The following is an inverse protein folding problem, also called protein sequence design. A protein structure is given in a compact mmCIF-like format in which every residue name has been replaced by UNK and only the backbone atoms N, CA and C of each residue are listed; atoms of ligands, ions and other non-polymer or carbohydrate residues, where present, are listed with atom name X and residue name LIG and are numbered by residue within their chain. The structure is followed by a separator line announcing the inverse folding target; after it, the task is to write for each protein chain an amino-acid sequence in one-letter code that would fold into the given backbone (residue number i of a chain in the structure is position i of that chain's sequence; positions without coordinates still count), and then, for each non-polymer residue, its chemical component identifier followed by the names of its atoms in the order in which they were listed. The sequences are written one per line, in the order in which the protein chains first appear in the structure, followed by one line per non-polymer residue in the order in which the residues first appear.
data_IF_942224510996
#
_entry.id   IF_942224510996
#
_cell.length_a   1.000
_cell.length_b   1.000
_cell.length_c   1.000
_cell.angle_alpha   90.00
_cell.angle_beta   90.00
_cell.angle_gamma   90.00
#
_symmetry.space_group_name_H-M   'P 1'
#
loop_
_entity.id
_entity.type
_entity.pdbx_description
1 polymer ?
#
# COMPACT_ATOMS: atom_id res chain seq x y z
N UNK A 1 -30.94 -49.64 -21.62
CA UNK A 1 -29.54 -48.38 -21.46
C UNK A 1 -29.63 -47.48 -21.39
N UNK A 2 -30.64 -46.48 -20.55
CA UNK A 2 -30.80 -45.37 -20.72
C UNK A 2 -29.62 -44.04 -19.61
N UNK A 3 -28.47 -43.82 -20.48
CA UNK A 3 -27.84 -43.16 -19.73
C UNK A 3 -27.99 -41.73 -19.12
N UNK A 4 -28.55 -41.98 -18.03
CA UNK A 4 -28.88 -40.42 -17.20
C UNK A 4 -27.48 -39.61 -17.53
N UNK A 5 -28.10 -38.39 -18.53
CA UNK A 5 -27.10 -37.31 -18.43
C UNK A 5 -27.82 -36.51 -17.22
N UNK A 6 -26.69 -36.39 -15.92
CA UNK A 6 -26.63 -35.60 -15.04
C UNK A 6 -26.73 -33.85 -15.61
N UNK A 7 -28.05 -33.17 -15.49
CA UNK A 7 -27.71 -31.86 -15.77
C UNK A 7 -26.65 -31.28 -14.53
N UNK A 8 -25.89 -30.48 -15.25
CA UNK A 8 -25.13 -29.75 -14.55
C UNK A 8 -25.71 -28.43 -13.72
N UNK A 9 -25.52 -28.99 -12.06
CA UNK A 9 -26.38 -28.35 -10.55
C UNK A 9 -25.52 -26.93 -10.91
N UNK A 10 -25.87 -26.04 -11.53
CA UNK A 10 -25.59 -24.35 -11.41
C UNK A 10 -25.85 -23.98 -10.13
N UNK A 11 -24.86 -23.94 -8.81
CA UNK A 11 -24.41 -23.45 -7.88
C UNK A 11 -25.08 -21.85 -8.05
N UNK A 12 -25.57 -21.16 -7.54
CA UNK A 12 -25.60 -19.52 -7.64
C UNK A 12 -24.77 -19.19 -6.75
N UNK A 13 -23.75 -18.55 -7.80
CA UNK A 13 -22.31 -17.83 -6.59
C UNK A 13 -23.02 -16.43 -6.53
N UNK A 14 -23.40 -16.06 -4.95
CA UNK A 14 -23.31 -14.95 -4.90
C UNK A 14 -21.92 -13.73 -5.03
N UNK A 15 -21.93 -13.77 -6.27
CA UNK A 15 -20.46 -12.98 -6.90
C UNK A 15 -21.36 -11.94 -8.16
N UNK A 16 -21.15 -10.57 -8.10
CA UNK A 16 -21.32 -9.46 -8.78
C UNK A 16 -19.93 -9.31 -8.84
N UNK A 17 -19.92 -9.52 -10.57
CA UNK A 17 -18.52 -9.27 -11.06
C UNK A 17 -18.57 -7.99 -11.34
N UNK A 18 -19.45 -7.18 -11.23
CA UNK A 18 -19.82 -5.70 -11.35
C UNK A 18 -19.40 -4.88 -10.09
N UNK A 19 -19.32 -5.63 -8.59
CA UNK A 19 -19.20 -5.17 -7.68
C UNK A 19 -17.81 -4.91 -7.03
N UNK A 20 -17.47 -3.59 -6.99
CA UNK A 20 -15.65 -3.37 -6.40
C UNK A 20 -15.38 -2.33 -7.23
N UNK A 21 -13.95 -2.11 -7.28
CA UNK A 21 -13.03 -0.59 -7.87
C UNK A 21 -13.17 -1.33 -9.28
N UNK A 22 -13.26 -0.18 -10.29
CA UNK A 22 -12.72 -0.29 -11.68
C UNK A 22 -11.52 -1.41 -11.53
N UNK A 23 -11.04 -2.48 -12.30
CA UNK A 23 -9.88 -2.57 -12.31
C UNK A 23 -9.04 -2.16 -13.81
N UNK A 24 -8.39 -0.76 -13.71
CA UNK A 24 -7.57 -0.67 -14.56
C UNK A 24 -6.47 -1.52 -15.86
N UNK A 25 -5.71 -2.08 -15.28
CA UNK A 25 -5.00 -3.01 -15.95
C UNK A 25 -4.35 -4.50 -14.68
N UNK A 26 -4.22 -5.53 -15.48
CA UNK A 26 -3.72 -6.86 -14.34
C UNK A 26 -2.42 -6.88 -14.97
N UNK A 27 -1.59 -6.93 -13.92
CA UNK A 27 -0.29 -7.59 -13.56
C UNK A 27 0.18 -8.75 -13.17
N UNK A 28 1.32 -9.70 -14.21
CA UNK A 28 1.58 -10.79 -13.65
C UNK A 28 2.38 -10.62 -12.31
N UNK A 29 2.23 -11.44 -11.17
CA UNK A 29 3.17 -11.39 -9.96
C UNK A 29 4.58 -11.69 -10.53
N UNK A 30 5.57 -11.11 -9.83
CA UNK A 30 6.82 -12.32 -9.96
C UNK A 30 7.12 -12.94 -9.18
N UNK A 31 8.09 -13.81 -9.23
CA UNK A 31 8.12 -14.74 -8.34
C UNK A 31 8.39 -14.38 -6.77
N UNK A 32 9.26 -13.08 -6.51
CA UNK A 32 9.46 -12.72 -5.57
C UNK A 32 7.91 -12.65 -4.65
N UNK A 33 7.23 -11.81 -5.57
CA UNK A 33 6.12 -11.80 -4.73
C UNK A 33 4.52 -12.88 -4.11
N UNK A 34 5.39 -14.01 -5.36
CA UNK A 34 4.75 -15.33 -4.93
C UNK A 34 4.73 -15.87 -3.53
N UNK A 35 6.68 -15.78 -3.40
CA UNK A 35 7.40 -16.52 -2.05
C UNK A 35 6.71 -15.28 -1.07
N UNK A 36 6.80 -14.32 -1.10
CA UNK A 36 5.69 -13.34 0.08
C UNK A 36 4.80 -13.64 0.16
N UNK A 37 3.39 -13.88 -0.68
CA UNK A 37 2.34 -14.38 -0.38
C UNK A 37 2.50 -15.71 -0.06
N UNK A 38 2.80 -16.68 -0.13
CA UNK A 38 3.06 -17.92 0.12
C UNK A 38 2.79 -17.77 1.72
N UNK A 39 4.23 -16.95 1.84
CA UNK A 39 4.72 -17.44 3.49
C UNK A 39 3.37 -16.33 4.46
N UNK A 40 3.25 -15.27 3.69
CA UNK A 40 1.90 -14.79 4.49
C UNK A 40 0.77 -15.11 4.49
N UNK A 41 0.25 -16.22 3.75
CA UNK A 41 -0.89 -17.51 4.55
C UNK A 41 -0.10 -18.22 4.97
N UNK A 42 0.30 -18.36 5.61
CA UNK A 42 1.08 -19.63 6.75
C UNK A 42 0.70 -19.02 8.03
N UNK A 43 -0.13 -17.81 7.87
CA UNK A 43 -0.85 -17.48 9.19
C UNK A 43 -0.79 -15.52 9.66
N UNK A 44 -1.41 -15.07 10.74
CA UNK A 44 -1.89 -14.09 10.72
C UNK A 44 -0.47 -13.31 11.47
N UNK A 45 0.57 -14.33 11.98
CA UNK A 45 1.96 -13.50 12.21
C UNK A 45 2.40 -13.45 11.58
N UNK A 46 2.93 -14.20 10.46
CA UNK A 46 3.56 -14.72 9.69
C UNK A 46 3.23 -13.42 8.62
N UNK A 47 1.97 -13.38 7.63
CA UNK A 47 1.10 -12.11 6.95
C UNK A 47 1.91 -10.89 7.75
N UNK A 48 1.98 -10.52 8.88
CA UNK A 48 2.28 -9.20 9.66
C UNK A 48 4.03 -9.05 9.58
N UNK A 49 4.70 -10.25 9.92
CA UNK A 49 6.61 -10.39 9.70
C UNK A 49 6.70 -9.59 7.85
N UNK A 50 5.56 -9.43 7.06
CA UNK A 50 6.16 -8.61 6.12
C UNK A 50 5.11 -6.69 6.26
N UNK A 51 4.92 -6.87 7.04
CA UNK A 51 4.75 -4.75 7.21
C UNK A 51 5.82 -4.46 7.40
N UNK A 52 6.45 -3.43 6.32
CA UNK A 52 7.17 -2.65 6.49
C UNK A 52 6.75 -1.15 6.95
N UNK A 53 7.25 -0.13 8.17
CA UNK A 53 6.99 0.70 8.56
C UNK A 53 8.05 1.81 8.90
N UNK A 54 8.30 2.81 8.50
CA UNK A 54 8.70 4.09 8.38
C UNK A 54 8.63 5.15 9.00
N UNK A 55 9.05 6.11 9.80
CA UNK A 55 8.36 7.07 10.58
C UNK A 55 9.57 8.29 10.03
N UNK A 56 8.80 9.61 9.47
CA UNK A 56 9.61 11.05 9.23
C UNK A 56 9.34 11.88 9.79
N UNK A 57 10.04 12.70 10.99
CA UNK A 57 9.77 13.66 11.64
C UNK A 57 9.32 14.74 10.53
N UNK A 58 8.30 15.58 11.04
CA UNK A 58 8.54 17.10 10.16
C UNK A 58 7.95 17.82 11.17
N UNK A 59 8.98 19.07 11.26
CA UNK A 59 9.09 20.05 11.94
C UNK A 59 9.10 21.17 11.24
N UNK A 60 8.18 22.25 12.15
CA UNK A 60 7.56 23.75 11.57
C UNK A 60 5.93 23.35 11.43
N UNK A 61 6.07 24.72 10.73
CA UNK A 61 4.03 25.01 10.16
C UNK A 61 3.87 23.94 9.27
N UNK A 62 3.21 23.02 9.66
CA UNK A 62 2.57 22.37 8.84
C UNK A 62 1.20 22.45 8.28
N UNK A 63 1.18 22.40 7.36
CA UNK A 63 -0.06 22.56 6.00
C UNK A 63 -1.08 21.11 5.70
N UNK A 64 -1.33 20.58 6.67
CA UNK A 64 -1.92 19.48 6.94
C UNK A 64 -3.00 18.88 5.61
N UNK A 65 -3.56 19.77 4.81
CA UNK A 65 -4.47 19.83 3.30
C UNK A 65 -3.65 19.65 2.31
N UNK A 66 -2.58 20.10 2.47
CA UNK A 66 -0.84 20.11 1.32
C UNK A 66 -0.58 18.88 1.44
N UNK A 67 -0.50 18.21 2.59
CA UNK A 67 0.19 17.08 3.21
C UNK A 67 -1.15 15.59 2.50
N UNK A 68 -2.46 15.75 3.02
CA UNK A 68 -2.84 14.91 2.07
C UNK A 68 -2.98 15.03 1.23
N UNK A 69 -3.28 15.93 0.41
CA UNK A 69 -3.18 15.95 -1.04
C UNK A 69 -1.84 15.47 -1.64
N UNK A 70 -0.59 15.21 -1.20
CA UNK A 70 0.15 15.59 -1.49
C UNK A 70 0.67 13.56 -1.48
N UNK A 71 0.14 12.86 -0.26
CA UNK A 71 0.08 11.01 0.06
C UNK A 71 -1.33 10.50 -0.77
N UNK A 72 -2.06 11.68 -1.39
CA UNK A 72 -2.86 11.08 -2.41
C UNK A 72 -2.44 10.84 -3.48
N UNK A 73 -1.41 12.11 -3.97
CA UNK A 73 -0.66 11.85 -5.23
C UNK A 73 -0.15 10.91 -5.62
N UNK A 74 0.75 10.79 -4.24
CA UNK A 74 1.98 9.54 -4.31
C UNK A 74 1.00 8.17 -4.92
N UNK A 75 -0.09 7.36 -3.83
CA UNK A 75 -0.47 6.25 -4.43
C UNK A 75 -1.01 6.55 -5.28
N UNK A 76 -1.87 7.55 -6.09
CA UNK A 76 -2.19 7.66 -7.29
C UNK A 76 -0.80 7.36 -8.42
N UNK A 77 -0.31 8.20 -8.36
CA UNK A 77 0.80 8.27 -8.88
C UNK A 77 1.76 6.56 -9.62
N UNK A 78 2.02 5.62 -8.11
CA UNK A 78 2.11 4.14 -8.14
C UNK A 78 0.99 3.28 -8.08
N UNK A 79 1.57 2.48 -9.21
CA UNK A 79 0.48 1.60 -9.49
C UNK A 79 0.71 0.61 -7.81
N UNK A 80 1.53 0.15 -7.69
CA UNK A 80 1.74 -0.53 -6.71
C UNK A 80 0.96 -0.86 -5.73
N UNK A 81 0.90 0.56 -5.12
CA UNK A 81 -0.23 1.22 -3.90
C UNK A 81 -1.25 1.49 -4.08
N UNK A 82 -2.03 1.19 -5.68
CA UNK A 82 -3.35 0.91 -5.59
C UNK A 82 -3.68 -0.65 -5.97
N UNK A 83 -2.63 -1.60 -6.28
CA UNK A 83 -2.84 -2.77 -6.32
C UNK A 83 -3.45 -3.76 -5.18
N UNK A 84 -3.42 -4.63 -5.92
CA UNK A 84 -4.13 -5.87 -4.49
C UNK A 84 -4.27 -7.32 -5.35
N UNK A 85 -4.33 -8.54 -4.78
CA UNK A 85 -3.68 -9.83 -5.34
C UNK A 85 -4.74 -10.46 -6.22
N UNK A 86 -5.10 -11.12 -7.31
CA UNK A 86 -5.86 -12.28 -7.45
C UNK A 86 -5.99 -12.95 -6.22
N UNK A 87 -7.53 -13.91 -6.53
CA UNK A 87 -7.57 -14.71 -5.60
C UNK A 87 -6.30 -16.40 -5.89
N UNK A 88 -6.00 -16.69 -6.85
CA UNK A 88 -4.72 -17.45 -6.93
C UNK A 88 -3.06 -16.69 -6.55
N UNK A 89 -3.36 -15.47 -6.72
CA UNK A 89 -2.10 -15.04 -6.25
C UNK A 89 -1.27 -14.72 -7.53
N UNK A 90 -1.61 -15.12 -8.72
CA UNK A 90 -0.84 -14.91 -10.05
C UNK A 90 -0.89 -13.69 -10.67
N UNK A 91 -1.61 -12.80 -10.33
CA UNK A 91 -1.95 -11.46 -10.80
C UNK A 91 -2.10 -10.07 -9.94
N UNK A 92 -1.44 -8.93 -9.63
CA UNK A 92 -1.87 -8.12 -9.08
C UNK A 92 -2.83 -7.08 -10.05
N UNK A 93 -4.07 -6.59 -9.60
CA UNK A 93 -4.85 -6.03 -10.00
C UNK A 93 -4.88 -4.76 -9.52
N UNK A 94 -4.51 -3.80 -10.41
CA UNK A 94 -4.31 -2.52 -10.52
C UNK A 94 -5.82 -1.85 -10.75
N UNK A 95 -6.38 -0.89 -9.67
CA UNK A 95 -7.54 0.02 -9.59
C UNK A 95 -7.17 1.34 -10.29
N UNK A 96 -8.23 2.07 -10.91
CA UNK A 96 -8.33 3.00 -11.20
C UNK A 96 -8.49 4.31 -9.82
N UNK A 97 -9.30 3.42 -8.60
CA UNK A 97 -9.45 4.43 -7.52
C UNK A 97 -8.62 4.11 -6.22
N UNK A 98 -8.50 5.38 -5.96
CA UNK A 98 -7.49 5.73 -5.17
C UNK A 98 -8.37 5.61 -3.55
N UNK A 99 -7.79 4.55 -2.70
CA UNK A 99 -8.33 4.93 -1.63
C UNK A 99 -7.65 4.88 -0.44
N UNK A 100 -7.13 5.92 -0.13
CA UNK A 100 -6.68 6.26 0.84
C UNK A 100 -7.17 7.10 2.04
N UNK A 101 -6.88 7.19 2.77
CA UNK A 101 -6.77 8.46 4.09
C UNK A 101 -5.66 8.63 4.59
N UNK A 102 -5.46 9.97 4.87
CA UNK A 102 -4.49 10.11 6.54
C UNK A 102 -4.67 10.65 7.39
N UNK A 103 -5.52 9.63 7.86
CA UNK A 103 -5.87 10.12 9.90
C UNK A 103 -5.02 10.86 10.78
N UNK A 104 -5.44 11.83 11.50
CA UNK A 104 -3.98 12.37 12.46
C UNK A 104 -4.52 11.75 13.60
N UNK A 105 -3.53 11.94 14.46
CA UNK A 105 -3.77 11.65 16.12
C UNK A 105 -2.84 12.73 16.75
N UNK A 106 -3.73 13.44 17.74
CA UNK A 106 -2.76 14.30 18.66
C UNK A 106 -2.11 14.18 20.03
N UNK A 107 -0.67 14.23 19.89
CA UNK A 107 -0.48 13.40 21.13
C UNK A 107 0.65 14.63 21.98
N UNK A 108 0.17 15.97 21.23
CA UNK A 108 0.64 16.55 21.57
C UNK A 108 0.42 17.68 23.24
N UNK A 109 -0.55 17.31 23.46
CA UNK A 109 -0.97 17.48 25.02
C UNK A 109 -0.50 16.43 26.12
N UNK A 110 -0.32 15.33 25.54
CA UNK A 110 0.39 13.77 26.65
C UNK A 110 1.50 14.74 27.44
N UNK A 111 1.90 14.22 28.00
CA UNK A 111 3.54 14.56 28.85
C UNK A 111 4.73 13.16 28.42
N UNK A 112 5.66 13.80 28.53
CA UNK A 112 6.84 12.33 27.85
C UNK A 112 6.75 11.03 27.60
N UNK A 113 6.41 10.55 29.14
CA UNK A 113 5.98 9.19 29.29
C UNK A 113 4.89 8.30 28.83
N UNK A 114 3.48 9.37 28.84
CA UNK A 114 2.44 8.97 27.87
C UNK A 114 2.81 9.20 26.33
N UNK A 115 3.26 9.96 26.05
CA UNK A 115 3.47 10.36 24.56
C UNK A 115 4.33 9.12 23.93
N UNK A 116 5.44 8.71 24.65
CA UNK A 116 5.95 7.39 24.44
C UNK A 116 5.04 6.18 24.30
N UNK A 117 4.64 5.81 25.29
CA UNK A 117 3.79 4.90 25.54
C UNK A 117 2.66 4.81 24.27
N UNK A 118 1.74 5.94 23.91
CA UNK A 118 1.43 6.04 22.45
C UNK A 118 2.18 5.62 21.12
N UNK A 119 3.22 6.34 20.86
CA UNK A 119 3.81 5.90 19.75
C UNK A 119 4.47 4.91 19.87
N UNK A 120 4.57 3.78 20.99
CA UNK A 120 5.01 2.76 20.81
C UNK A 120 3.85 1.54 20.66
N UNK A 121 2.89 2.24 21.20
CA UNK A 121 1.35 1.52 20.79
C UNK A 121 1.23 1.25 19.17
N UNK A 122 1.19 2.35 18.78
CA UNK A 122 1.30 2.82 17.30
C UNK A 122 1.73 2.04 16.43
N UNK A 123 3.74 2.28 16.87
CA UNK A 123 4.69 1.14 15.72
C UNK A 123 4.11 -0.27 16.47
N UNK A 124 3.47 -0.81 17.30
CA UNK A 124 3.22 -2.30 17.87
C UNK A 124 1.97 -2.70 17.04
N UNK A 125 0.91 -1.73 17.12
CA UNK A 125 -0.25 -1.98 15.84
C UNK A 125 0.09 -1.92 14.29
N UNK A 126 1.05 -1.02 13.65
CA UNK A 126 1.70 -1.10 12.58
C UNK A 126 1.89 -2.65 12.10
N UNK A 127 2.82 -3.07 13.55
CA UNK A 127 3.51 -4.33 13.23
C UNK A 127 2.55 -5.82 13.30
N UNK A 128 1.83 -5.63 13.84
CA UNK A 128 0.72 -6.33 14.09
C UNK A 128 -0.54 -6.67 13.47
N UNK A 129 -1.11 -5.59 12.67
CA UNK A 129 -1.96 -5.64 12.14
C UNK A 129 -1.98 -5.75 10.90
N UNK A 130 -2.06 -6.95 9.99
CA UNK A 130 -2.22 -7.30 8.80
C UNK A 130 -3.29 -6.69 7.36
N UNK A 131 -2.43 -6.46 6.85
CA UNK A 131 -3.11 -6.47 5.24
C UNK A 131 -3.84 -7.23 4.80
N UNK A 132 -5.28 -7.05 4.02
CA UNK A 132 -6.11 -7.99 3.23
C UNK A 132 -5.18 -7.84 2.11
N UNK A 133 -4.38 -9.03 1.36
CA UNK A 133 -4.05 -8.63 0.36
C UNK A 133 -4.94 -9.44 -1.13
N UNK A 134 -6.33 -9.03 -0.62
CA UNK A 134 -6.96 -9.46 -2.32
C UNK A 134 -8.33 -7.85 -1.90
N UNK A 135 -8.42 -7.52 -0.65
CA UNK A 135 -9.31 -6.30 -0.99
C UNK A 135 -8.52 -5.12 -1.08
N UNK A 136 -7.28 -5.28 -0.23
CA UNK A 136 -6.72 -3.56 0.31
C UNK A 136 -7.33 -3.08 1.12
N UNK A 137 -6.96 -1.37 1.31
CA UNK A 137 -5.50 -1.16 0.39
C UNK A 137 -4.10 -1.61 1.06
N UNK A 138 -2.66 -2.25 0.68
CA UNK A 138 -1.63 -2.65 1.23
C UNK A 138 -0.77 -1.78 1.66
N UNK A 139 -1.30 -0.20 1.37
CA UNK A 139 -0.35 1.23 2.09
C UNK A 139 -1.48 1.81 2.95
N UNK A 140 -0.60 1.79 4.16
CA UNK A 140 -1.45 3.20 5.00
C UNK A 140 -0.56 3.83 5.38
N UNK A 141 -0.92 5.26 5.82
CA UNK A 141 0.12 6.20 6.38
C UNK A 141 -0.94 7.11 7.83
N UNK A 142 0.08 7.53 8.01
CA UNK A 142 -0.57 8.28 9.72
C UNK A 142 0.20 9.09 10.02
N UNK A 143 -0.37 10.49 10.07
CA UNK A 143 0.19 11.56 11.07
C UNK A 143 -0.35 11.73 12.33
N UNK A 144 0.75 12.40 13.08
CA UNK A 144 0.87 11.83 14.69
C UNK A 144 0.97 13.52 14.74
N UNK A 145 0.92 14.62 15.57
CA UNK A 145 1.73 15.23 16.71
C UNK A 145 1.73 15.27 17.45
N UNK A 146 2.91 15.41 17.91
CA UNK A 146 3.47 14.96 18.99
C UNK A 146 4.17 16.39 19.90
N UNK A 147 4.02 17.79 19.39
CA UNK A 147 4.09 18.88 19.77
C UNK A 147 3.53 20.17 18.54
N UNK A 148 3.46 21.42 18.79
CA UNK A 148 3.06 22.51 18.01
C UNK A 148 3.18 22.45 16.88
N UNK A 149 4.46 22.14 16.40
CA UNK A 149 5.30 22.46 15.52
C UNK A 149 6.26 21.27 15.01
N UNK A 150 6.11 19.92 15.58
CA UNK A 150 6.59 18.33 15.70
C UNK A 150 5.19 17.78 14.98
N UNK A 151 5.49 17.07 14.20
CA UNK A 151 4.66 15.95 13.15
C UNK A 151 5.22 14.41 13.49
N UNK A 152 4.94 13.37 13.53
CA UNK A 152 5.84 12.01 12.49
C UNK A 152 4.22 12.21 11.32
N UNK A 153 5.02 11.60 10.38
CA UNK A 153 4.32 10.71 9.43
C UNK A 153 4.75 9.15 9.29
N UNK A 154 4.18 8.55 10.10
CA UNK A 154 4.08 7.12 9.42
C UNK A 154 3.67 6.68 8.44
N UNK A 155 4.48 6.12 7.56
CA UNK A 155 4.04 5.01 6.55
C UNK A 155 4.04 3.62 6.84
N UNK A 156 3.01 2.84 6.27
CA UNK A 156 3.33 1.07 6.66
C UNK A 156 2.82 0.49 5.43
N UNK A 157 3.38 0.02 4.61
CA UNK A 157 3.17 -0.64 3.37
C UNK A 157 3.25 -2.48 3.28
N UNK A 158 2.49 -3.74 2.94
CA UNK A 158 3.22 -4.98 2.84
C UNK A 158 4.29 -4.88 1.82
N UNK A 159 5.00 -5.77 1.72
CA UNK A 159 6.60 -6.10 1.33
C UNK A 159 5.97 -6.97 -0.40
N UNK A 160 4.67 -6.92 -0.47
CA UNK A 160 4.39 -7.71 -1.43
C UNK A 160 4.24 -6.73 -2.83
N UNK A 161 3.81 -5.12 -2.11
CA UNK A 161 4.20 -4.00 -3.04
C UNK A 161 5.01 -2.76 -2.80
N UNK A 162 5.82 -3.07 -1.62
CA UNK A 162 6.79 -2.27 -1.29
C UNK A 162 7.62 -2.60 -0.70
N UNK A 163 9.32 -2.26 -0.60
CA UNK A 163 10.68 -2.64 -0.11
C UNK A 163 10.95 -1.20 0.93
N UNK A 164 12.76 -1.65 0.79
CA UNK A 164 13.09 -0.42 1.76
C UNK A 164 13.62 0.62 1.04
N UNK A 165 13.74 0.43 -0.10
CA UNK A 165 14.09 1.13 -1.56
C UNK A 165 12.71 1.96 -1.97
N UNK A 166 11.34 0.93 -1.94
CA UNK A 166 10.25 1.81 -2.30
C UNK A 166 9.90 2.70 -1.34
N UNK A 167 9.99 2.78 -0.26
CA UNK A 167 9.90 3.61 1.01
C UNK A 167 10.77 4.82 1.02
N UNK A 168 12.14 4.75 0.50
CA UNK A 168 12.98 5.38 0.29
C UNK A 168 12.26 6.59 -1.13
N UNK A 169 11.95 6.16 -1.89
CA UNK A 169 11.48 7.10 -3.16
C UNK A 169 10.23 7.48 -2.39
N UNK A 170 9.22 6.89 -1.92
CA UNK A 170 7.73 7.53 -1.16
C UNK A 170 8.48 8.70 -0.31
N UNK A 171 9.37 8.79 0.59
CA UNK A 171 10.04 9.85 0.93
C UNK A 171 10.27 10.90 0.34
N UNK A 172 10.94 10.59 -0.39
CA UNK A 172 11.29 12.09 -1.54
C UNK A 172 10.47 12.45 -2.31
N UNK A 173 9.89 11.58 -2.90
CA UNK A 173 8.38 12.06 -3.75
C UNK A 173 7.44 12.70 -3.00
N UNK A 174 7.29 12.30 -1.45
CA UNK A 174 5.70 13.19 -0.56
C UNK A 174 6.46 14.27 0.04
N UNK A 175 7.74 14.88 -0.44
CA UNK A 175 8.38 16.28 -0.46
C UNK A 175 7.87 17.06 -1.13
N UNK A 176 8.48 16.56 -2.43
CA UNK A 176 8.35 16.80 -3.51
C UNK A 176 6.53 17.77 -3.84
N UNK A 177 5.92 16.43 -3.49
CA UNK A 177 4.37 16.98 -3.97
C UNK A 177 3.72 17.90 -2.86
N UNK A 178 4.59 17.40 -1.32
CA UNK A 178 3.87 18.48 -0.03
C UNK A 178 4.72 19.77 -0.79
N UNK A 179 5.54 20.47 -1.23
CA UNK A 179 6.10 21.69 -1.20
C UNK A 179 5.15 22.16 -3.08
N UNK A 180 4.75 21.38 -3.71
CA UNK A 180 4.27 21.69 -4.90
C UNK A 180 2.74 21.77 -4.16
N UNK A 181 2.45 21.16 -4.15
CA UNK A 181 0.33 21.56 -3.35
C UNK A 181 0.36 22.65 -2.17
N UNK A 182 1.55 22.43 -1.10
CA UNK A 182 1.51 24.13 -0.67
C UNK A 182 1.63 25.60 -1.02
N UNK A 183 2.69 25.18 -2.26
CA UNK A 183 2.82 26.59 -3.23
C UNK A 183 1.75 26.45 -4.30
N UNK A 184 0.65 25.78 -4.67
CA UNK A 184 -0.07 25.93 -5.69
C UNK A 184 0.63 25.32 -6.92
N UNK A 185 1.86 24.78 -7.03
CA UNK A 185 2.69 24.50 -8.18
C UNK A 185 2.49 23.02 -8.72
N UNK A 186 2.78 22.61 -9.92
CA UNK A 186 3.06 21.30 -10.28
C UNK A 186 4.64 21.00 -9.65
N UNK A 187 4.46 19.36 -9.35
CA UNK A 187 5.54 18.51 -8.86
C UNK A 187 6.67 18.60 -9.96
N UNK A 188 7.89 18.77 -9.82
CA UNK A 188 9.07 18.32 -10.60
C UNK A 188 9.41 16.68 -10.61
N UNK A 189 8.75 16.08 -10.58
CA UNK A 189 9.24 14.99 -10.75
C UNK A 189 9.23 14.10 -11.68
N UNK A 190 10.21 13.14 -11.98
CA UNK A 190 10.45 12.20 -13.29
C UNK A 190 9.20 11.58 -13.76
N UNK A 191 8.98 11.34 -14.67
CA UNK A 191 7.76 9.98 -14.86
C UNK A 191 8.55 8.61 -13.83
N UNK A 192 7.26 8.48 -13.30
CA UNK A 192 7.01 7.21 -11.88
C UNK A 192 7.26 6.10 -13.12
N UNK A 193 8.66 5.15 -13.09
CA UNK A 193 8.43 3.79 -13.93
C UNK A 193 6.82 2.73 -13.13
N UNK A 194 6.73 2.25 -14.23
CA UNK A 194 5.48 1.35 -13.57
C UNK A 194 6.20 -0.22 -13.20
N UNK A 195 5.59 -0.23 -11.81
CA UNK A 195 4.86 -1.74 -11.68
C UNK A 195 4.80 -3.05 -12.97
N UNK A 196 3.97 -2.53 -13.89
CA UNK A 196 3.73 -3.19 -14.88
C UNK A 196 5.26 -3.50 -15.63
N UNK A 197 5.98 -2.43 -16.11
CA UNK A 197 6.86 -2.88 -16.80
C UNK A 197 8.17 -3.45 -15.82
N UNK A 198 8.53 -3.14 -14.94
CA UNK A 198 9.19 -4.05 -14.02
C UNK A 198 9.05 -5.59 -13.71
N UNK A 199 7.76 -6.11 -13.71
CA UNK A 199 7.29 -7.00 -13.47
C UNK A 199 7.64 -7.67 -14.69
N UNK A 200 7.07 -7.56 -16.05
CA UNK A 200 7.37 -8.30 -17.39
C UNK A 200 8.66 -8.32 -17.29
N UNK A 201 9.41 -7.20 -17.59
CA UNK A 201 10.70 -7.84 -17.34
C UNK A 201 11.60 -8.43 -16.50
N UNK A 202 11.22 -8.51 -15.52
CA UNK A 202 12.10 -9.42 -14.25
C UNK A 202 11.48 -11.12 -14.79
N UNK A 203 9.79 -11.27 -15.43
CA UNK A 203 9.70 -12.38 -15.72
C UNK A 203 10.48 -12.81 -17.09
N UNK A 204 10.42 -12.10 -17.71
CA UNK A 204 11.00 -12.38 -19.12
C UNK A 204 12.74 -12.62 -19.24
N UNK A 205 13.15 -11.24 -18.36
CA UNK A 205 14.74 -12.04 -17.55
C UNK A 205 14.69 -13.39 -17.03
N UNK A 206 13.76 -13.96 -15.87
CA UNK A 206 14.03 -15.65 -15.92
C UNK A 206 13.93 -16.42 -16.68
N UNK A 207 13.15 -15.75 -17.72
CA UNK A 207 13.00 -16.79 -18.84
C UNK A 207 14.19 -17.31 -19.96
N UNK A 208 15.11 -15.87 -20.16
CA UNK A 208 15.89 -15.85 -21.05
C UNK A 208 17.09 -17.03 -20.58
N UNK A 209 17.49 -18.12 -21.44
CA UNK A 209 18.39 -18.88 -21.61
C UNK A 209 19.93 -18.43 -21.52
N UNK A 210 20.44 -18.31 -19.99
CA UNK A 210 21.84 -17.76 -20.01
C UNK A 210 22.76 -18.42 -21.31
#
# INVERSE_FOLDING_TARGET
MEKFIQEPRFVAIDFDPFTGPAIERTIPTTEAQREVLTASEMGIDASCAYNESVSLELKGALDQAALERAMYELVKRHEALRSTLNASGTRMLVTDEVRFQLPMIDLSALNEEGRTEQLDSIAQKDMTTPFDLRNGPLFRAQLIKVASDVHLLRLCGHHVVCDGWSLGIMMAESSALYNAAKNGSSPKLPEASTFSEYSVATIDFAKSPD
#
